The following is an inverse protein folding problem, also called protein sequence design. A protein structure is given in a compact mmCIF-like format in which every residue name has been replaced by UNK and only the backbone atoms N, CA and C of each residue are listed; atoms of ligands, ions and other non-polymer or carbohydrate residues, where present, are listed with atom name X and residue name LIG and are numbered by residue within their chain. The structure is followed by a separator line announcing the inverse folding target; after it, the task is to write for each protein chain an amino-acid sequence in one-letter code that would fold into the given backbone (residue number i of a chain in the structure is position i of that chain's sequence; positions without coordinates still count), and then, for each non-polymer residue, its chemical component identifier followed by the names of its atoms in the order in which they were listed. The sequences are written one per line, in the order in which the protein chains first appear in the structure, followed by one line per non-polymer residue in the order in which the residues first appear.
data_IF_019087439528
#
_entry.id   IF_019087439528
#
_cell.length_a   1.000
_cell.length_b   1.000
_cell.length_c   1.000
_cell.angle_alpha   90.00
_cell.angle_beta   90.00
_cell.angle_gamma   90.00
#
_symmetry.space_group_name_H-M   'P 1'
#
loop_
_entity.id
_entity.type
_entity.pdbx_description
1 polymer ?
#
# COMPACT_ATOMS: atom_id res chain seq x y z
N UNK A 1 12.84 0.85 17.01
CA UNK A 1 11.95 0.75 16.48
C UNK A 1 10.71 0.67 15.61
N UNK A 2 9.98 0.06 15.53
CA UNK A 2 8.89 0.20 14.61
C UNK A 2 7.93 1.14 14.66
N UNK A 3 7.22 2.10 13.28
CA UNK A 3 6.48 3.06 13.80
C UNK A 3 5.43 2.95 12.41
N UNK A 4 4.07 2.54 12.43
CA UNK A 4 3.20 2.34 11.62
C UNK A 4 2.47 3.20 11.37
N UNK A 5 2.49 4.16 10.42
CA UNK A 5 2.13 5.17 9.95
C UNK A 5 1.34 5.19 8.71
N UNK A 6 0.19 5.75 9.03
CA UNK A 6 -1.39 5.81 8.47
C UNK A 6 -0.85 6.81 7.17
N UNK A 7 -0.29 6.96 5.83
CA UNK A 7 0.15 7.97 5.53
C UNK A 7 -1.07 8.45 4.83
N UNK A 8 -1.24 9.70 4.66
CA UNK A 8 -2.26 10.82 3.22
C UNK A 8 -1.73 10.62 1.99
N UNK A 9 -2.97 10.62 1.21
CA UNK A 9 -3.05 10.77 -0.31
C UNK A 9 -1.82 12.16 -0.57
N UNK A 10 -0.85 12.24 -1.41
CA UNK A 10 -0.34 12.93 -1.91
C UNK A 10 1.01 13.25 -0.54
N UNK A 11 1.25 12.16 0.23
CA UNK A 11 2.53 12.89 0.37
C UNK A 11 3.39 11.78 0.30
N UNK A 12 4.93 12.41 0.13
CA UNK A 12 5.94 11.36 -0.07
C UNK A 12 6.78 10.39 0.92
N UNK A 13 6.66 9.27 0.76
CA UNK A 13 7.59 8.52 1.19
C UNK A 13 9.41 8.98 2.00
N UNK A 14 9.41 9.74 2.23
CA UNK A 14 10.53 10.57 2.39
C UNK A 14 10.63 11.85 3.46
N UNK A 15 11.89 12.29 4.25
CA UNK A 15 11.63 13.27 5.01
C UNK A 15 11.78 14.89 4.35
N UNK A 16 12.79 14.88 3.09
CA UNK A 16 12.87 16.14 2.73
C UNK A 16 12.48 15.81 0.99
N UNK A 17 11.82 16.97 0.13
CA UNK A 17 12.01 16.96 -1.35
C UNK A 17 12.75 18.59 -1.73
N UNK A 18 12.89 18.16 -2.89
CA UNK A 18 13.55 20.09 -3.68
C UNK A 18 12.44 20.17 -4.11
N UNK A 19 11.07 20.14 -4.20
CA UNK A 19 9.77 20.08 -5.05
C UNK A 19 8.63 20.94 -4.58
N UNK A 20 9.11 21.51 -2.84
CA UNK A 20 7.68 21.80 -2.31
C UNK A 20 6.44 20.50 -1.96
N UNK A 21 7.02 19.89 -2.19
CA UNK A 21 6.17 18.22 -1.88
C UNK A 21 5.61 18.04 -0.95
N UNK A 22 4.76 17.90 -0.53
CA UNK A 22 4.57 17.76 1.14
C UNK A 22 5.40 16.25 1.56
N UNK A 23 5.86 15.85 2.94
CA UNK A 23 7.07 14.91 3.38
C UNK A 23 6.24 14.28 4.61
N UNK A 24 7.32 13.46 5.32
CA UNK A 24 6.78 12.68 6.43
C UNK A 24 7.44 13.89 7.21
N UNK A 25 8.27 14.35 7.54
CA UNK A 25 8.45 15.76 8.53
C UNK A 25 7.16 16.87 8.81
N UNK A 26 5.98 16.32 7.72
CA UNK A 26 5.42 16.92 8.40
C UNK A 26 4.42 16.47 9.59
N UNK A 27 4.58 14.63 9.59
CA UNK A 27 3.50 14.06 10.61
C UNK A 27 4.77 13.71 11.41
N UNK A 28 5.66 13.18 11.31
CA UNK A 28 6.86 12.55 11.85
C UNK A 28 7.59 13.37 12.45
N UNK A 29 8.01 13.39 13.62
CA UNK A 29 9.08 14.39 14.66
C UNK A 29 9.84 13.07 15.35
N UNK A 30 9.95 12.36 14.82
CA UNK A 30 10.96 11.03 15.30
C UNK A 30 12.62 10.77 13.98
N UNK A 31 13.43 11.03 15.00
CA UNK A 31 14.93 11.24 14.34
C UNK A 31 15.22 9.68 14.16
N UNK A 32 16.05 9.92 12.63
CA UNK A 32 16.59 8.50 12.47
C UNK A 32 15.79 7.31 12.02
N UNK A 33 14.54 7.90 11.95
CA UNK A 33 13.71 6.45 11.12
C UNK A 33 13.65 6.58 9.69
N UNK A 34 13.68 5.44 8.66
CA UNK A 34 13.36 5.59 7.36
C UNK A 34 11.99 4.52 7.11
N UNK A 35 11.90 4.61 6.07
CA UNK A 35 10.76 3.70 5.74
C UNK A 35 11.34 2.18 5.03
N UNK A 36 10.65 1.56 5.03
CA UNK A 36 10.83 -0.20 5.27
C UNK A 36 9.89 -0.56 4.30
N UNK A 37 10.43 0.25 3.26
CA UNK A 37 9.53 -0.17 2.01
C UNK A 37 8.54 1.02 1.55
N UNK A 38 8.19 1.70 0.70
CA UNK A 38 8.42 2.92 -0.35
C UNK A 38 6.40 2.68 -0.33
N UNK A 39 5.73 3.40 -0.50
CA UNK A 39 4.38 3.95 -0.84
C UNK A 39 4.41 5.50 -1.88
N UNK A 40 3.50 5.13 -2.69
CA UNK A 40 3.95 6.32 -3.66
C UNK A 40 2.74 7.42 -3.24
N UNK A 41 3.63 8.70 -3.26
CA UNK A 41 2.31 9.29 -2.99
C UNK A 41 1.48 9.86 -3.59
N UNK A 42 0.79 9.09 -4.70
CA UNK A 42 -0.81 8.60 -4.56
C UNK A 42 -1.59 7.66 -3.89
N UNK A 43 -0.39 7.25 -3.32
CA UNK A 43 -1.00 5.98 -2.90
C UNK A 43 -1.38 6.54 -1.22
N UNK A 44 -2.27 5.70 -0.45
CA UNK A 44 -2.71 6.16 1.01
C UNK A 44 -2.44 4.90 2.29
N UNK A 45 -2.30 5.22 2.74
CA UNK A 45 -2.70 3.99 4.12
C UNK A 45 -1.11 3.61 4.36
N UNK A 46 -1.12 2.12 5.32
CA UNK A 46 0.49 1.54 6.26
C UNK A 46 1.39 2.12 5.19
N UNK A 47 2.33 2.99 5.85
CA UNK A 47 3.64 3.17 5.51
C UNK A 47 4.55 2.13 7.05
N UNK A 48 5.35 1.73 6.76
CA UNK A 48 6.29 1.22 8.06
C UNK A 48 7.66 2.02 8.31
N UNK A 49 7.99 2.69 8.64
CA UNK A 49 9.51 3.30 9.55
C UNK A 49 9.75 2.65 10.41
N UNK A 50 11.60 2.31 10.44
CA UNK A 50 12.61 1.98 11.22
C UNK A 50 13.62 2.73 11.63
N UNK A 51 14.52 2.95 12.76
CA UNK A 51 15.30 3.06 12.73
C UNK A 51 16.61 1.67 13.15
N UNK A 52 15.79 0.23 12.83
CA UNK A 52 16.22 -0.78 12.66
C UNK A 52 16.83 -1.39 11.55
N UNK A 53 18.27 -1.30 10.65
CA UNK A 53 18.42 -1.88 9.57
C UNK A 53 17.65 -3.63 9.36
N UNK A 54 18.08 -4.30 10.34
CA UNK A 54 17.81 -5.51 10.45
C UNK A 54 16.34 -5.74 10.12
N UNK A 55 15.38 -5.17 10.67
CA UNK A 55 14.07 -4.66 10.61
C UNK A 55 13.67 -4.24 9.60
N UNK A 56 13.89 -3.44 9.06
CA UNK A 56 13.98 -2.67 7.12
C UNK A 56 14.41 -3.95 6.68
N UNK A 57 15.47 -4.65 6.34
CA UNK A 57 16.07 -5.54 5.82
C UNK A 57 14.64 -6.91 5.55
N UNK A 58 14.20 -7.07 6.79
CA UNK A 58 13.15 -8.07 7.14
C UNK A 58 11.94 -8.00 6.20
N UNK A 59 11.78 -6.71 6.55
CA UNK A 59 10.23 -6.32 6.07
C UNK A 59 10.35 -6.25 4.19
N UNK A 60 11.42 -5.54 3.70
CA UNK A 60 11.48 -4.70 2.52
C UNK A 60 12.51 -5.32 2.01
N UNK A 61 13.46 -6.03 2.46
CA UNK A 61 14.40 -5.83 1.71
C UNK A 61 14.22 -7.36 0.30
N UNK A 62 15.64 -7.51 -0.52
CA UNK A 62 14.97 -8.19 -1.59
C UNK A 62 14.87 -9.89 -1.19
N UNK A 63 15.19 -10.04 -0.46
CA UNK A 63 14.69 -11.31 0.20
C UNK A 63 13.41 -11.34 0.95
N UNK A 64 12.98 -10.69 1.37
CA UNK A 64 11.53 -10.56 1.98
C UNK A 64 10.44 -10.85 1.40
N UNK A 65 10.19 -12.18 2.34
CA UNK A 65 8.47 -12.78 2.03
C UNK A 65 7.35 -11.70 2.26
N UNK A 66 7.63 -10.88 3.48
CA UNK A 66 6.46 -10.02 3.42
C UNK A 66 5.46 -9.63 3.00
N UNK A 67 4.09 -9.75 2.99
CA UNK A 67 3.09 -9.41 1.64
C UNK A 67 2.77 -8.40 2.04
N UNK A 68 2.20 -7.60 1.37
CA UNK A 68 1.53 -6.18 0.96
C UNK A 68 0.12 -6.41 0.76
N UNK A 69 -1.12 -5.79 1.53
CA UNK A 69 -2.35 -5.86 1.06
C UNK A 69 -2.90 -4.65 1.30
N UNK A 70 -3.23 -4.40 -0.65
CA UNK A 70 -4.20 -3.35 -0.91
C UNK A 70 -5.80 -3.58 -0.80
N UNK A 71 -5.88 -2.11 -1.04
CA UNK A 71 -7.40 -1.85 -0.91
C UNK A 71 -7.37 -1.09 -2.28
N UNK A 72 -7.88 -1.38 -3.41
CA UNK A 72 -7.56 -0.99 -5.09
C UNK A 72 -9.53 -0.63 -4.96
N UNK A 73 -9.34 0.68 -5.41
CA UNK A 73 -10.53 1.16 -6.21
C UNK A 73 -10.26 1.30 -7.90
N UNK A 74 -11.10 0.75 -8.60
CA UNK A 74 -10.35 0.38 -9.82
C UNK A 74 -11.80 1.00 -10.73
N UNK A 75 -11.67 1.59 -12.05
CA UNK A 75 -12.74 1.95 -12.90
C UNK A 75 -13.49 0.61 -13.62
N UNK A 76 -14.08 0.68 -13.72
CA UNK A 76 -15.11 -0.52 -14.16
C UNK A 76 -16.08 -1.50 -13.22
N UNK A 77 -16.15 -2.44 -13.49
CA UNK A 77 -16.62 -3.82 -12.83
C UNK A 77 -15.68 -5.09 -12.75
N UNK A 78 -15.63 -5.22 -12.12
CA UNK A 78 -14.66 -5.95 -11.63
C UNK A 78 -15.13 -7.60 -11.86
N UNK A 79 -15.01 -8.15 -12.71
CA UNK A 79 -15.71 -9.79 -12.81
C UNK A 79 -14.69 -10.81 -12.09
N UNK A 80 -14.88 -12.01 -11.91
CA UNK A 80 -14.65 -13.27 -11.58
C UNK A 80 -13.01 -13.50 -12.90
N UNK A 81 -13.55 -13.02 -13.85
CA UNK A 81 -12.34 -13.50 -14.84
C UNK A 81 -10.72 -12.66 -14.19
N UNK A 82 -11.20 -11.01 -14.58
CA UNK A 82 -10.51 -10.37 -14.25
C UNK A 82 -9.89 -10.27 -12.67
N UNK A 83 -10.47 -10.84 -11.64
CA UNK A 83 -9.62 -11.94 -10.74
C UNK A 83 -8.72 -12.92 -10.58
N UNK A 84 -9.25 -13.90 -11.73
CA UNK A 84 -8.61 -14.93 -11.76
C UNK A 84 -7.31 -14.68 -12.11
N UNK A 85 -6.99 -13.48 -13.48
CA UNK A 85 -6.10 -13.29 -14.10
C UNK A 85 -4.99 -12.82 -12.90
N UNK A 86 -5.16 -11.92 -12.39
CA UNK A 86 -4.85 -10.96 -11.06
C UNK A 86 -4.25 -12.28 -10.59
N UNK A 87 -4.99 -13.10 -10.01
CA UNK A 87 -4.77 -14.03 -9.03
C UNK A 87 -3.65 -15.16 -9.73
N UNK A 88 -3.41 -15.40 -10.75
CA UNK A 88 -1.98 -16.38 -11.45
C UNK A 88 -1.19 -15.27 -11.78
N UNK A 89 -1.19 -13.89 -11.76
CA UNK A 89 -0.13 -12.76 -12.02
C UNK A 89 -0.12 -12.72 -13.65
N UNK A 90 0.18 -11.46 -13.72
CA UNK A 90 -0.27 -10.74 -15.20
C UNK A 90 1.51 -10.39 -15.43
N UNK A 91 1.90 -10.57 -16.92
CA UNK A 91 2.81 -9.76 -17.47
C UNK A 91 2.80 -8.55 -18.01
N UNK A 92 3.86 -7.72 -17.45
CA UNK A 92 4.05 -6.29 -17.22
C UNK A 92 5.27 -6.19 -18.29
N UNK A 93 5.82 -5.04 -18.66
CA UNK A 93 6.63 -4.45 -19.04
C UNK A 93 8.18 -5.36 -18.38
N UNK A 94 8.39 -4.89 -17.07
CA UNK A 94 9.21 -5.56 -16.76
C UNK A 94 9.16 -7.32 -16.51
N UNK A 95 8.67 -7.96 -17.15
CA UNK A 95 8.41 -9.26 -17.09
C UNK A 95 7.28 -9.91 -16.27
N UNK A 96 6.64 -10.51 -16.15
CA UNK A 96 5.49 -11.33 -14.85
C UNK A 96 5.70 -11.91 -13.85
N UNK A 97 4.31 -10.84 -13.44
CA UNK A 97 3.91 -10.99 -11.68
C UNK A 97 4.04 -12.15 -11.34
N UNK A 98 4.76 -12.44 -9.44
CA UNK A 98 3.86 -13.44 -8.97
C UNK A 98 2.31 -13.40 -8.63
N UNK A 99 1.82 -14.48 -8.33
CA UNK A 99 1.01 -15.24 -8.15
C UNK A 99 0.30 -13.98 -6.95
N UNK A 100 -1.23 -13.81 -7.13
CA UNK A 100 -1.39 -12.83 -6.08
C UNK A 100 -2.82 -13.28 -5.36
N UNK A 101 -3.34 -13.06 -4.25
CA UNK A 101 -4.15 -13.25 -3.58
C UNK A 101 -5.24 -12.15 -4.00
N UNK A 102 -6.35 -12.34 -4.71
CA UNK A 102 -7.51 -11.50 -5.42
C UNK A 102 -8.27 -11.40 -4.57
N UNK A 103 -9.24 -10.58 -4.43
CA UNK A 103 -11.09 -10.70 -3.83
C UNK A 103 -11.86 -9.78 -4.38
N UNK A 104 -13.19 -9.25 -4.79
CA UNK A 104 -14.05 -8.46 -4.57
C UNK A 104 -14.20 -8.34 -3.03
N UNK A 105 -14.15 -6.78 -3.12
CA UNK A 105 -14.56 -6.58 -1.31
C UNK A 105 -16.23 -5.96 -1.23
N UNK A 106 -16.74 -5.95 -2.91
CA UNK A 106 -18.13 -5.92 -2.73
C UNK A 106 -18.26 -3.95 -2.42
N UNK A 107 -19.30 -3.60 -2.10
CA UNK A 107 -19.57 -2.16 -1.96
C UNK A 107 -19.19 -2.51 -0.12
N UNK A 108 -17.99 -1.48 -0.32
CA UNK A 108 -16.92 -0.91 1.00
C UNK A 108 -17.60 0.85 1.83
N UNK A 109 -18.11 1.18 2.48
CA UNK A 109 -17.58 2.20 3.21
C UNK A 109 -16.45 2.79 2.75
N UNK A 110 -15.75 3.62 2.55
CA UNK A 110 -14.95 4.32 2.34
C UNK A 110 -13.80 4.38 3.58
N UNK A 111 -12.58 3.44 3.54
CA UNK A 111 -12.01 3.46 5.21
C UNK A 111 -11.88 5.41 5.71
N UNK A 112 -11.70 5.96 4.67
CA UNK A 112 -11.89 7.52 4.86
C UNK A 112 -11.76 8.34 4.00
N UNK A 113 -12.38 9.66 4.30
CA UNK A 113 -12.35 10.49 3.06
C UNK A 113 -11.43 11.21 2.75
N UNK A 114 -10.87 10.98 1.04
CA UNK A 114 -9.69 11.80 0.70
C UNK A 114 -9.66 12.79 0.36
N UNK A 115 -8.84 13.30 0.21
CA UNK A 115 -8.46 14.99 -0.32
C UNK A 115 -7.26 15.23 -1.34
N UNK A 116 -7.36 15.66 -2.22
CA UNK A 116 -8.74 15.66 -2.70
C UNK A 116 -9.57 14.17 -3.16
N UNK A 117 -11.26 14.97 -3.31
CA UNK A 117 -11.64 13.76 -3.64
C UNK A 117 -11.08 13.46 -5.45
N UNK A 118 -11.81 11.67 -5.39
CA UNK A 118 -11.73 11.00 -6.80
C UNK A 118 -12.80 11.88 -7.61
N UNK A 119 -12.13 12.05 -8.54
CA UNK A 119 -13.09 12.56 -9.85
C UNK A 119 -14.33 11.23 -9.96
N UNK A 120 -15.09 11.86 -9.73
CA UNK A 120 -16.39 10.75 -10.41
C UNK A 120 -16.66 11.04 -11.65
N UNK A 121 -16.81 10.07 -12.70
CA UNK A 121 -17.15 10.37 -13.61
C UNK A 121 -18.79 9.51 -14.31
N UNK A 122 -20.02 10.38 -13.93
CA UNK A 122 -21.09 10.07 -14.00
C UNK A 122 -21.59 8.60 -14.34
N UNK A 123 -20.85 8.49 -15.73
CA UNK A 123 -21.31 7.16 -16.52
C UNK A 123 -20.57 6.02 -16.58
N UNK A 124 -19.37 6.34 -15.62
CA UNK A 124 -18.46 4.81 -15.45
C UNK A 124 -18.49 4.08 -14.21
N UNK A 125 -18.59 2.72 -14.12
CA UNK A 125 -18.74 2.26 -12.87
C UNK A 125 -17.49 1.82 -11.98
N UNK A 126 -17.12 2.01 -10.71
CA UNK A 126 -16.03 1.39 -10.33
C UNK A 126 -17.38 0.53 -9.04
N UNK A 127 -15.15 -0.63 -8.76
CA UNK A 127 -15.45 -1.23 -8.05
C UNK A 127 -14.09 -1.15 -6.92
N UNK A 128 -14.56 -1.97 -5.58
CA UNK A 128 -13.31 -2.39 -5.04
C UNK A 128 -12.87 -3.95 -4.68
N UNK A 129 -11.83 -3.80 -5.19
CA UNK A 129 -11.12 -5.01 -4.69
C UNK A 129 -9.41 -5.28 -3.98
N UNK A 130 -9.77 -6.05 -2.97
CA UNK A 130 -8.17 -6.77 -1.80
C UNK A 130 -7.17 -7.39 -2.73
N UNK A 131 -6.03 -6.81 -3.14
CA UNK A 131 -5.03 -7.25 -3.85
C UNK A 131 -3.77 -7.38 -2.49
N UNK A 132 -3.31 -8.52 -2.29
CA UNK A 132 -2.15 -9.18 -1.49
C UNK A 132 -0.70 -9.61 -2.28
N UNK A 133 0.23 -9.07 -2.36
CA UNK A 133 1.62 -9.48 -3.22
C UNK A 133 2.28 -9.35 -2.29
N UNK A 134 3.15 -10.63 -2.95
CA UNK A 134 4.81 -11.23 -2.21
C UNK A 134 6.10 -10.40 -2.24
N UNK A 135 6.26 -9.41 -3.67
CA UNK A 135 6.94 -8.77 -4.50
C UNK A 135 6.29 -6.98 -3.81
N UNK A 136 7.31 -6.54 -4.72
CA UNK A 136 7.55 -5.26 -4.36
C UNK A 136 7.92 -4.07 -5.21
N UNK A 137 7.31 -4.39 -6.94
CA UNK A 137 8.11 -3.30 -7.92
C UNK A 137 7.36 -1.83 -8.13
N UNK A 138 7.67 -1.39 -8.61
CA UNK A 138 7.37 0.14 -8.96
C UNK A 138 6.27 0.02 -9.64
N UNK A 139 5.35 0.91 -8.53
CA UNK A 139 3.80 0.86 -9.13
C UNK A 139 2.69 -0.25 -9.06
N UNK A 140 3.35 -1.09 -8.65
CA UNK A 140 3.34 -3.07 -9.72
C UNK A 140 1.97 -3.19 -9.53
N UNK A 141 1.05 -2.80 -8.00
CA UNK A 141 -0.40 -3.00 -8.30
C UNK A 141 -1.33 -2.34 -9.04
N UNK A 142 -1.01 -0.79 -9.55
CA UNK A 142 -1.37 -0.04 -10.42
C UNK A 142 -0.93 -0.67 -12.21
N UNK A 143 -0.16 -1.02 -11.85
CA UNK A 143 0.41 -1.74 -13.32
C UNK A 143 -0.37 -3.18 -13.44
N UNK A 144 -0.50 -3.63 -12.68
CA UNK A 144 -1.66 -5.16 -12.58
C UNK A 144 -2.55 -5.00 -12.78
N UNK A 145 -3.47 -4.12 -12.23
CA UNK A 145 -4.87 -3.31 -12.64
C UNK A 145 -5.23 -3.20 -14.03
N UNK A 146 -4.53 -2.00 -14.42
CA UNK A 146 -4.30 -1.56 -15.48
C UNK A 146 -4.10 -3.19 -16.51
N UNK A 147 -3.51 -3.64 -16.62
CA UNK A 147 -3.27 -5.02 -17.51
C UNK A 147 -4.17 -5.81 -17.39
N UNK A 148 -4.94 -6.13 -16.64
CA UNK A 148 -6.36 -6.70 -16.62
C UNK A 148 -7.66 -5.45 -17.04
N UNK A 149 -7.53 -4.04 -17.75
CA UNK A 149 -8.26 -3.31 -17.85
C UNK A 149 -9.00 -2.99 -16.84
N UNK A 150 -9.18 -2.55 -15.79
CA UNK A 150 -9.14 -2.17 -14.27
C UNK A 150 -8.52 -1.27 -13.82
N UNK A 151 -7.87 0.06 -14.34
CA UNK A 151 -7.53 1.29 -13.95
C UNK A 151 -7.75 1.82 -12.27
N UNK A 152 -6.76 1.55 -11.84
CA UNK A 152 -6.66 2.19 -10.23
C UNK A 152 -6.89 3.83 -10.25
N UNK A 153 -8.09 4.11 -9.97
CA UNK A 153 -8.84 5.46 -9.26
C UNK A 153 -7.96 5.70 -7.72
N UNK A 154 -8.34 4.61 -6.72
CA UNK A 154 -7.52 5.16 -4.94
C UNK A 154 -7.32 3.70 -5.08
N UNK A 155 -5.81 3.57 -4.24
CA UNK A 155 -5.10 3.08 -3.93
C UNK A 155 -4.33 2.85 -1.90
N UNK A 156 -4.69 2.08 -1.60
CA UNK A 156 -4.64 2.33 -0.06
C UNK A 156 -3.84 0.66 0.29
N UNK A 157 -3.03 0.87 1.00
CA UNK A 157 -1.94 -0.10 1.69
C UNK A 157 -2.79 -0.62 2.79
N UNK A 158 -3.78 -1.13 2.66
CA UNK A 158 -3.96 -1.71 4.18
C UNK A 158 -3.28 -3.05 5.45
N UNK A 159 -2.48 -3.19 4.80
CA UNK A 159 -1.30 -4.10 5.63
C UNK A 159 0.17 -4.76 5.00
N UNK A 160 0.90 -4.18 5.97
CA UNK A 160 2.23 -5.65 5.73
C UNK A 160 2.67 -6.15 6.87
N UNK A 161 2.39 -7.22 5.87
CA UNK A 161 2.62 -8.52 6.90
C UNK A 161 1.56 -8.37 7.88
N UNK A 162 1.84 -8.80 9.39
CA UNK A 162 1.05 -8.89 10.51
C UNK A 162 0.31 -7.53 10.56
N UNK A 163 0.96 -6.26 10.52
CA UNK A 163 0.52 -5.25 11.00
C UNK A 163 -0.48 -4.44 9.90
N UNK A 164 -1.37 -3.69 10.44
CA UNK A 164 -2.91 -3.40 9.73
C UNK A 164 -2.81 -1.74 10.18
N UNK A 165 -3.61 -1.07 9.16
CA UNK A 165 -3.73 0.29 9.22
C UNK A 165 -4.62 0.82 9.89
N UNK A 166 -5.57 -0.49 10.45
CA UNK A 166 -6.97 -0.44 11.08
C UNK A 166 -6.76 0.43 13.01
N UNK A 167 -7.39 1.33 12.72
CA UNK A 167 -7.37 1.96 14.29
C UNK A 167 -5.98 3.32 14.12
N UNK A 168 -5.67 3.40 12.99
CA UNK A 168 -4.87 4.61 13.14
C UNK A 168 -4.95 5.95 12.02
N UNK A 169 -5.58 6.45 12.55
CA UNK A 169 -6.16 7.67 11.90
C UNK A 169 -5.40 8.20 10.49
N UNK A 170 -6.01 8.82 9.73
CA UNK A 170 -4.73 9.44 8.63
C UNK A 170 -4.06 10.06 8.85
N UNK A 171 -2.63 10.09 8.30
CA UNK A 171 -1.38 11.03 9.40
C UNK A 171 -1.22 10.65 11.08
N UNK A 172 -2.00 9.68 11.43
CA UNK A 172 -1.71 9.44 12.44
C UNK A 172 -0.84 8.35 12.45
N UNK A 173 -0.07 7.97 13.75
CA UNK A 173 1.30 6.69 13.72
C UNK A 173 0.47 6.00 14.85
N UNK A 174 1.60 5.06 15.42
CA UNK A 174 1.46 3.94 16.12
C UNK A 174 3.10 3.40 16.39
N UNK A 175 3.54 3.21 17.71
CA UNK A 175 5.39 2.93 17.57
C UNK A 175 4.69 1.39 18.37
N UNK A 176 5.38 0.53 17.65
CA UNK A 176 6.07 -0.83 18.25
C UNK A 176 7.71 -0.74 18.66
N UNK A 177 8.09 -1.57 20.05
CA UNK A 177 9.37 -2.45 20.24
C UNK A 177 9.76 -3.01 18.73
N UNK A 178 11.40 -3.47 18.78
CA UNK A 178 11.59 -4.30 17.84
C UNK A 178 11.75 -5.69 18.05
N UNK A 179 11.35 -5.66 19.62
CA UNK A 179 11.13 -7.39 20.06
C UNK A 179 9.58 -7.44 19.91
N UNK A 180 9.03 -6.21 19.56
CA UNK A 180 7.21 -6.90 19.37
C UNK A 180 6.88 -6.64 18.04
N UNK A 181 7.90 -6.19 16.91
CA UNK A 181 8.39 -6.37 15.68
C UNK A 181 8.68 -7.33 15.29
N UNK A 182 9.79 -8.08 15.66
CA UNK A 182 10.28 -9.15 15.23
C UNK A 182 9.74 -10.91 15.71
N UNK A 183 8.47 -10.28 16.91
CA UNK A 183 8.41 -11.98 17.49
C UNK A 183 6.70 -11.73 16.20
N UNK A 184 6.12 -10.48 15.80
CA UNK A 184 5.17 -10.57 14.87
C UNK A 184 5.54 -11.00 13.46
N UNK A 185 6.78 -10.84 13.31
CA UNK A 185 7.28 -11.63 11.50
C UNK A 185 7.22 -13.10 11.77
N UNK A 186 7.52 -13.35 13.10
CA UNK A 186 7.69 -15.24 13.23
C UNK A 186 6.31 -15.98 13.82
N UNK A 187 5.46 -14.98 14.09
CA UNK A 187 4.25 -15.64 14.09
C UNK A 187 3.21 -16.07 12.54
#
# INVERSE_FOLDING_TARGET
MLVLFNKPFNVLSQFTSDAHARTLAEFIDIADVYAAGRLDADSEGLLLLTDNGALQAAIAGNRSTVTKTYWAQVEGVSSDEHLAQLRRGVLLKDGPTQPAMCRLLGQIAEPWPRLPPIRVRKNVPDSWIELTISEGRNRQVRRMTAAVGLPTLRLIRVAVGPWRVERIAVGGLRIISDDEAFAALRA
#
